data_IF_663547184375
#
_entry.id   IF_663547184375
#
_cell.length_a   1.000
_cell.length_b   1.000
_cell.length_c   1.000
_cell.angle_alpha   90.00
_cell.angle_beta   90.00
_cell.angle_gamma   90.00
#
_symmetry.space_group_name_H-M   'P 1'
#
loop_
_entity.id
_entity.type
_entity.pdbx_description
1 polymer ?
#
# COMPACT_ATOMS: atom_id res chain seq x y z
N UNK A 1 14.48 -2.07 -16.89
CA UNK A 1 15.22 -1.95 -15.13
C UNK A 1 14.24 -2.72 -14.65
N UNK A 2 14.63 -3.33 -13.44
CA UNK A 2 13.91 -4.52 -12.79
C UNK A 2 12.92 -4.11 -11.88
N UNK A 3 11.66 -4.60 -11.88
CA UNK A 3 10.68 -4.31 -11.05
C UNK A 3 9.82 -5.17 -10.30
N UNK A 4 9.82 -4.82 -9.13
CA UNK A 4 8.55 -5.53 -8.49
C UNK A 4 7.36 -4.61 -8.70
N UNK A 5 6.56 -5.79 -9.01
CA UNK A 5 4.47 -4.90 -9.01
C UNK A 5 4.10 -5.56 -7.62
N UNK A 6 3.51 -5.05 -6.67
CA UNK A 6 2.96 -6.38 -5.90
C UNK A 6 1.42 -5.11 -5.52
N UNK A 7 0.21 -6.11 -5.74
CA UNK A 7 -1.34 -5.36 -4.67
C UNK A 7 -1.68 -6.21 -4.22
N UNK A 8 -2.46 -6.07 -3.07
CA UNK A 8 -3.32 -6.53 -1.74
C UNK A 8 -4.10 -6.03 -2.26
N UNK A 9 -5.22 -6.70 -3.10
CA UNK A 9 -6.79 -5.88 -3.12
C UNK A 9 -7.49 -6.52 -2.19
N UNK A 10 -8.55 -5.74 -1.84
CA UNK A 10 -9.48 -5.49 -0.27
C UNK A 10 -10.60 -5.66 -0.42
N UNK A 11 -11.68 -5.49 0.24
CA UNK A 11 -12.76 -4.91 0.38
C UNK A 11 -12.51 -3.70 1.16
N UNK A 12 -13.09 -2.79 1.45
CA UNK A 12 -12.91 -1.16 1.79
C UNK A 12 -12.10 -1.10 3.33
N UNK A 13 -10.68 -0.61 3.01
CA UNK A 13 -9.67 -0.11 3.91
C UNK A 13 -10.67 0.97 4.51
N UNK A 14 -10.77 1.58 6.12
CA UNK A 14 -10.44 2.75 6.70
C UNK A 14 -10.50 3.74 6.26
N UNK A 15 -10.71 4.96 5.59
CA UNK A 15 -9.72 6.00 5.10
C UNK A 15 -8.66 6.65 5.83
N UNK A 16 -8.64 6.76 7.40
CA UNK A 16 -7.82 7.13 8.53
C UNK A 16 -6.96 5.98 8.73
N UNK A 17 -6.73 4.92 8.20
CA UNK A 17 -5.34 3.82 7.90
C UNK A 17 -4.57 3.75 6.66
N UNK A 18 -5.09 4.58 5.94
CA UNK A 18 -5.12 4.06 4.31
C UNK A 18 -3.75 4.36 4.39
N UNK A 19 -2.93 5.60 4.16
CA UNK A 19 -1.79 6.62 3.99
C UNK A 19 -0.31 5.72 4.72
N UNK A 20 -0.61 5.25 6.16
CA UNK A 20 -0.12 4.70 7.21
C UNK A 20 0.28 3.42 6.62
N UNK A 21 -0.70 2.23 6.21
CA UNK A 21 -0.34 0.73 5.78
C UNK A 21 0.29 1.47 4.41
N UNK A 22 0.29 2.46 3.68
CA UNK A 22 0.99 2.31 2.51
C UNK A 22 2.53 2.42 3.12
N UNK A 23 2.91 3.62 3.86
CA UNK A 23 3.80 3.18 4.16
C UNK A 23 4.55 2.35 4.67
N UNK A 24 3.65 1.61 5.78
CA UNK A 24 3.99 0.50 6.24
C UNK A 24 4.40 -0.74 5.80
N UNK A 25 3.72 -1.37 4.51
CA UNK A 25 3.95 -2.14 3.13
C UNK A 25 5.25 -2.11 2.74
N UNK A 26 5.45 -0.41 2.20
CA UNK A 26 6.87 -0.23 1.94
C UNK A 26 8.12 -0.63 2.49
N UNK A 27 7.68 -0.14 3.69
CA UNK A 27 8.75 -0.11 4.67
C UNK A 27 9.09 -1.61 5.19
N UNK A 28 8.15 -2.37 5.25
CA UNK A 28 8.29 -4.05 5.93
C UNK A 28 9.03 -4.78 4.31
N UNK A 29 7.88 -4.85 3.28
CA UNK A 29 8.66 -5.49 2.15
C UNK A 29 10.46 -4.75 1.97
N UNK A 30 10.47 -3.10 1.79
CA UNK A 30 12.17 -2.95 1.47
C UNK A 30 12.97 -3.04 2.36
N UNK A 31 12.90 -3.47 3.47
CA UNK A 31 13.35 -4.40 4.52
C UNK A 31 13.61 -5.36 4.34
N UNK A 32 13.08 -6.16 4.42
CA UNK A 32 12.47 -7.85 3.88
C UNK A 32 13.25 -7.94 2.72
N UNK A 33 13.39 -7.58 1.63
CA UNK A 33 14.69 -7.13 0.41
C UNK A 33 15.97 -7.13 0.46
N UNK A 34 16.29 -6.13 1.87
CA UNK A 34 17.51 -5.62 2.34
C UNK A 34 18.35 -6.39 3.12
N UNK A 35 17.13 -7.19 4.17
CA UNK A 35 18.26 -8.29 4.65
C UNK A 35 18.54 -9.84 3.81
N UNK A 36 17.60 -9.76 2.98
CA UNK A 36 17.65 -10.46 2.17
C UNK A 36 18.97 -10.69 0.98
N UNK A 37 19.47 -9.35 0.98
CA UNK A 37 20.84 -8.86 0.33
C UNK A 37 20.13 -8.58 -1.05
N UNK A 38 19.39 -8.19 -1.23
CA UNK A 38 18.59 -7.47 -2.25
C UNK A 38 18.42 -5.94 -2.15
N UNK A 39 19.38 -5.32 -2.86
CA UNK A 39 19.52 -3.47 -2.95
C UNK A 39 18.46 -3.07 -4.17
N UNK A 40 17.48 -1.80 -3.92
CA UNK A 40 16.97 -1.84 -4.67
C UNK A 40 17.29 -0.19 -4.89
N UNK A 41 17.01 0.72 -5.90
CA UNK A 41 16.94 2.24 -6.54
C UNK A 41 15.99 2.81 -6.03
N UNK A 42 14.86 2.48 -5.64
CA UNK A 42 13.19 3.11 -5.22
C UNK A 42 11.99 2.48 -4.90
N UNK A 43 11.35 2.52 -4.26
CA UNK A 43 9.96 2.15 -4.03
C UNK A 43 9.09 3.07 -3.30
N UNK A 44 7.94 3.17 -4.01
CA UNK A 44 6.55 3.91 -4.18
C UNK A 44 5.64 3.25 -3.84
N UNK A 45 4.51 3.21 -2.63
CA UNK A 45 3.57 2.88 -2.22
C UNK A 45 2.31 4.11 -2.70
N UNK A 46 1.13 3.11 -2.99
CA UNK A 46 -0.16 3.58 -3.01
C UNK A 46 -0.96 2.98 -2.37
N UNK A 47 -2.17 3.72 -2.25
CA UNK A 47 -3.04 3.43 -1.51
C UNK A 47 -4.58 3.72 -1.72
N UNK A 48 -5.68 2.48 -1.94
CA UNK A 48 -7.08 3.04 -2.47
C UNK A 48 -8.19 2.64 -1.89
N UNK A 49 -9.50 2.88 -1.24
CA UNK A 49 -10.38 1.95 -0.56
C UNK A 49 -10.35 0.89 -0.72
N UNK A 50 -9.87 0.28 -1.27
CA UNK A 50 -9.65 -1.52 -1.70
C UNK A 50 -8.44 -1.90 -2.23
N UNK A 51 -7.71 -1.26 -2.08
CA UNK A 51 -6.08 -1.76 -2.53
C UNK A 51 -4.90 -0.83 -1.65
N UNK A 52 -3.79 -2.12 -1.26
CA UNK A 52 -2.62 -1.47 -1.09
C UNK A 52 -1.75 -2.23 -2.70
N UNK A 53 -1.06 -1.08 -2.92
CA UNK A 53 0.03 -0.83 -4.16
C UNK A 53 1.34 -0.68 -3.60
N UNK A 54 2.24 -1.28 -4.30
CA UNK A 54 3.83 -1.13 -4.20
C UNK A 54 4.56 -1.44 -5.37
N UNK A 55 5.65 -0.34 -6.37
CA UNK A 55 6.35 -0.91 -7.10
C UNK A 55 7.47 -0.49 -6.35
N UNK A 56 8.41 -1.81 -6.78
CA UNK A 56 10.33 -1.25 -6.21
C UNK A 56 10.97 -1.75 -7.46
N UNK A 57 11.89 -0.29 -7.85
CA UNK A 57 12.66 -0.47 -8.73
C UNK A 57 13.69 -0.73 -8.22
N UNK A 58 14.45 -1.30 -9.57
CA UNK A 58 16.00 -1.87 -9.26
C UNK A 58 16.57 -2.58 -8.73
N UNK A 59 15.55 -3.44 -8.23
CA UNK A 59 16.25 -5.18 -7.30
C UNK A 59 17.16 -5.78 -8.52
N UNK A 60 18.00 -6.58 -8.01
CA UNK A 60 18.87 -7.08 -8.60
C UNK A 60 18.21 -8.68 -8.83
N UNK A 61 18.54 -9.19 -9.69
CA UNK A 61 17.90 -10.29 -10.31
C UNK A 61 18.26 -11.74 -9.65
N UNK A 62 19.14 -11.51 -8.42
CA UNK A 62 19.79 -12.11 -7.47
C UNK A 62 20.53 -11.61 -6.40
N UNK A 63 20.30 -12.25 -5.05
CA UNK A 63 21.50 -11.81 -4.21
C UNK A 63 22.45 -11.92 -4.48
N UNK A 64 23.39 -11.68 -3.51
CA UNK A 64 24.97 -11.81 -3.66
C UNK A 64 25.28 -13.71 -3.18
N UNK A 65 26.64 -13.67 -3.70
CA UNK A 65 26.80 -15.19 -2.80
C UNK A 65 27.30 -14.37 -1.52
N UNK A 66 27.52 -15.04 -0.83
CA UNK A 66 27.69 -14.54 0.91
C UNK A 66 29.03 -15.52 1.30
N UNK A 67 29.73 -14.68 1.76
CA UNK A 67 31.19 -15.25 2.37
C UNK A 67 31.59 -15.21 4.13
N UNK A 68 31.09 -16.24 5.00
CA UNK A 68 31.17 -15.91 6.13
C UNK A 68 32.49 -16.61 7.03
N UNK A 69 33.02 -16.33 7.39
CA UNK A 69 34.32 -17.16 8.33
C UNK A 69 33.80 -17.43 9.69
N UNK A 70 33.66 -18.26 10.17
CA UNK A 70 33.45 -19.33 11.72
C UNK A 70 34.67 -19.57 12.18
N UNK A 71 34.93 -19.04 13.12
CA UNK A 71 36.20 -18.88 14.18
C UNK A 71 35.90 -20.20 14.82
N UNK A 72 36.49 -21.63 14.99
CA UNK A 72 36.50 -22.93 15.73
C UNK A 72 37.22 -22.69 16.79
N UNK A 73 37.48 -24.09 17.30
CA UNK A 73 37.94 -24.31 18.68
C UNK A 73 39.54 -24.20 17.94
N UNK A 74 40.64 -24.26 19.23
CA UNK A 74 42.02 -24.27 19.06
C UNK A 74 42.53 -25.93 18.53
N UNK A 75 43.63 -25.84 17.90
CA UNK A 75 44.11 -27.56 16.70
C UNK A 75 44.48 -27.75 18.29
N UNK A 76 44.11 -29.29 19.16
CA UNK A 76 43.75 -30.21 19.47
C UNK A 76 42.91 -30.32 20.51
N UNK A 77 41.53 -29.52 20.54
CA UNK A 77 40.56 -29.21 21.01
C UNK A 77 39.75 -30.83 21.39
N UNK A 78 39.41 -30.96 22.12
CA UNK A 78 38.13 -32.41 22.80
C UNK A 78 37.22 -32.57 21.11
N UNK A 79 37.26 -33.46 20.76
CA UNK A 79 36.68 -34.17 19.45
C UNK A 79 35.01 -33.14 19.50
N UNK A 80 34.63 -33.57 20.65
CA UNK A 80 33.33 -32.58 21.19
C UNK A 80 32.96 -31.48 20.63
N UNK A 81 34.07 -30.72 21.13
CA UNK A 81 34.24 -29.19 20.53
C UNK A 81 34.33 -28.96 18.69
N UNK A 82 35.23 -29.68 18.38
CA UNK A 82 35.45 -30.54 17.03
C UNK A 82 33.95 -30.00 16.25
N UNK A 83 33.26 -31.64 16.26
CA UNK A 83 32.39 -32.08 15.97
C UNK A 83 30.71 -30.78 16.24
N UNK A 84 31.26 -29.96 17.50
CA UNK A 84 30.33 -28.99 17.63
C UNK A 84 30.06 -28.16 16.55
N UNK A 85 31.58 -27.92 16.34
CA UNK A 85 32.40 -26.75 15.30
C UNK A 85 31.34 -27.29 14.02
N UNK A 86 32.05 -28.41 13.33
CA UNK A 86 31.88 -28.97 12.14
C UNK A 86 30.10 -28.99 11.58
N UNK A 87 29.13 -29.39 12.31
CA UNK A 87 27.93 -28.95 12.60
C UNK A 87 27.54 -27.78 12.62
N UNK A 88 28.07 -26.86 13.04
CA UNK A 88 27.72 -25.31 13.28
C UNK A 88 28.14 -25.03 11.86
N UNK A 89 29.51 -24.85 11.32
CA UNK A 89 29.25 -24.49 10.00
C UNK A 89 29.66 -25.35 9.06
N UNK A 90 28.46 -26.46 8.74
CA UNK A 90 28.14 -27.31 7.79
C UNK A 90 29.26 -28.08 7.16
N UNK A 91 30.15 -28.44 7.53
CA UNK A 91 30.91 -29.14 7.28
C UNK A 91 30.94 -30.64 7.90
N UNK A 92 31.98 -31.30 6.63
CA UNK A 92 31.63 -32.82 6.89
C UNK A 92 33.24 -33.60 7.46
N UNK A 93 33.79 -32.74 7.36
CA UNK A 93 35.42 -32.98 7.72
C UNK A 93 36.23 -31.61 8.04
N UNK A 94 36.94 -32.09 9.41
CA UNK A 94 37.57 -30.67 10.13
C UNK A 94 38.85 -30.43 8.69
N UNK A 95 38.98 -31.27 8.19
CA UNK A 95 40.21 -31.13 6.73
C UNK A 95 39.63 -29.68 5.98
N UNK A 96 38.04 -29.79 5.66
CA UNK A 96 37.67 -28.62 5.10
C UNK A 96 37.90 -27.46 5.84
N UNK A 97 38.31 -27.09 7.04
CA UNK A 97 38.83 -25.97 7.98
C UNK A 97 40.11 -25.36 7.87
N UNK A 98 40.67 -24.25 7.63
CA UNK A 98 41.61 -23.98 7.50
C UNK A 98 42.38 -23.27 8.71
N UNK A 99 43.58 -23.94 8.91
CA UNK A 99 43.89 -23.50 10.39
C UNK A 99 44.77 -22.04 10.36
N UNK A 100 44.80 -21.40 11.46
CA UNK A 100 44.54 -19.66 11.09
C UNK A 100 45.61 -19.79 12.65
N UNK A 101 46.84 -18.84 12.64
CA UNK A 101 47.76 -18.66 13.89
C UNK A 101 47.28 -17.07 14.55
N UNK A 102 46.80 -17.64 15.61
CA UNK A 102 46.79 -16.16 16.46
C UNK A 102 48.07 -16.18 17.97
N UNK A 103 48.92 -14.76 17.23
CA UNK A 103 49.99 -14.80 18.48
C UNK A 103 49.71 -15.36 20.14
N UNK A 104 48.43 -14.84 20.59
CA UNK A 104 48.05 -14.61 21.74
C UNK A 104 47.70 -15.84 21.88
N UNK A 105 46.57 -16.55 20.93
CA UNK A 105 45.38 -17.89 21.61
C UNK A 105 46.34 -18.72 20.56
N UNK A 106 46.90 -19.24 19.90
CA UNK A 106 47.79 -20.03 19.06
C UNK A 106 47.07 -20.55 18.05
N UNK A 107 47.04 -21.39 17.35
CA UNK A 107 46.25 -22.55 15.85
C UNK A 107 44.70 -22.59 16.47
N UNK A 108 44.19 -22.68 15.88
CA UNK A 108 42.57 -22.47 15.59
C UNK A 108 42.29 -22.73 14.08
N UNK A 109 40.90 -23.36 14.21
CA UNK A 109 40.44 -23.68 12.74
C UNK A 109 39.59 -22.59 12.44
N UNK A 110 39.23 -22.25 11.35
CA UNK A 110 38.35 -21.48 10.85
C UNK A 110 37.86 -22.37 9.39
N UNK A 111 36.55 -21.66 9.54
CA UNK A 111 35.56 -22.42 8.39
C UNK A 111 34.79 -21.31 7.30
N UNK A 112 35.46 -21.43 6.29
CA UNK A 112 34.75 -20.27 5.11
C UNK A 112 33.52 -20.64 4.12
N UNK A 113 32.31 -20.14 4.91
CA UNK A 113 31.25 -20.61 4.15
C UNK A 113 30.77 -19.66 3.50
N UNK A 114 30.86 -20.50 2.18
CA UNK A 114 30.09 -19.29 0.78
C UNK A 114 28.44 -19.90 0.89
N UNK A 115 28.11 -18.80 0.53
CA UNK A 115 26.16 -19.48 0.38
C UNK A 115 26.35 -18.66 -0.87
N UNK A 116 25.71 -19.50 -2.13
CA UNK A 116 25.46 -19.11 -3.51
C UNK A 116 24.14 -17.94 -2.93
N UNK A 117 24.38 -17.06 -3.83
CA UNK A 117 23.00 -16.22 -3.79
C UNK A 117 21.63 -16.89 -4.34
N UNK A 118 20.96 -16.41 -3.83
CA UNK A 118 19.18 -17.48 -4.61
C UNK A 118 18.25 -15.91 -5.68
N UNK A 119 17.91 -16.69 -6.83
CA UNK A 119 16.96 -15.77 -7.36
C UNK A 119 16.40 -15.10 -6.85
N UNK A 120 16.30 -14.10 -7.09
CA UNK A 120 15.14 -12.85 -6.67
C UNK A 120 13.51 -13.16 -6.71
N UNK A 121 13.13 -13.54 -7.93
CA UNK A 121 11.90 -14.65 -7.51
C UNK A 121 11.69 -15.53 -6.49
N UNK A 122 12.60 -16.33 -5.93
CA UNK A 122 12.26 -17.15 -5.17
C UNK A 122 12.51 -16.65 -3.80
N UNK A 123 13.36 -15.60 -3.37
CA UNK A 123 13.20 -14.53 -2.61
C UNK A 123 12.25 -13.85 -2.86
N UNK A 124 10.93 -13.21 -3.03
CA UNK A 124 9.99 -12.89 -3.15
C UNK A 124 9.09 -13.79 -2.74
N UNK A 125 8.94 -14.93 -3.34
CA UNK A 125 8.08 -16.00 -2.94
C UNK A 125 8.00 -16.50 -1.63
N UNK A 126 9.09 -16.71 -0.86
CA UNK A 126 9.40 -16.81 0.16
C UNK A 126 9.27 -15.28 1.39
N UNK A 127 9.33 -14.42 0.42
CA UNK A 127 9.23 -12.61 1.66
C UNK A 127 8.28 -12.18 1.30
N UNK A 128 7.45 -12.09 0.64
CA UNK A 128 5.80 -11.77 0.45
C UNK A 128 4.92 -12.45 1.13
N UNK A 129 4.38 -13.51 1.63
CA UNK A 129 3.50 -14.10 2.03
C UNK A 129 4.10 -13.43 3.34
N UNK A 130 5.13 -13.54 4.47
CA UNK A 130 5.24 -13.55 5.72
C UNK A 130 5.59 -12.05 6.24
N UNK A 131 5.59 -11.09 5.07
CA UNK A 131 4.84 -9.43 4.77
C UNK A 131 3.35 -9.57 5.38
N UNK A 132 2.61 -10.04 4.51
CA UNK A 132 1.62 -10.18 4.65
C UNK A 132 0.66 -10.74 6.07
N UNK A 133 1.30 -12.03 6.19
CA UNK A 133 0.85 -12.35 7.38
C UNK A 133 1.12 -11.82 8.60
N UNK A 134 2.54 -11.17 9.25
CA UNK A 134 2.90 -10.23 9.58
C UNK A 134 2.46 -8.88 9.61
N UNK A 135 1.91 -8.28 8.76
CA UNK A 135 1.44 -7.45 8.51
C UNK A 135 0.38 -6.29 10.21
N UNK A 136 1.16 -5.75 10.50
CA UNK A 136 0.12 -4.86 11.63
C UNK A 136 -0.88 -4.09 11.52
N UNK A 137 -1.74 -4.39 11.20
CA UNK A 137 -3.30 -3.47 11.40
C UNK A 137 -3.58 -2.82 12.88
N UNK A 138 -3.79 -1.16 12.95
CA UNK A 138 -4.15 -0.88 13.90
C UNK A 138 -5.68 -1.28 14.43
N UNK A 139 -6.74 -1.84 13.36
CA UNK A 139 -7.50 -2.64 13.42
C UNK A 139 -7.39 -3.60 12.60
N UNK A 140 -7.34 -5.01 13.00
CA UNK A 140 -7.93 -6.20 12.16
C UNK A 140 -9.29 -6.71 12.54
N UNK A 141 -9.14 -7.81 11.57
CA UNK A 141 -9.97 -9.02 11.76
C UNK A 141 -9.81 -10.23 11.08
N UNK A 142 -9.84 -11.73 12.08
CA UNK A 142 -9.54 -12.62 11.15
C UNK A 142 -10.49 -13.31 10.24
N UNK A 143 -9.94 -13.71 9.19
CA UNK A 143 -10.37 -14.06 7.79
C UNK A 143 -9.97 -15.46 7.12
N UNK A 144 -11.77 -15.90 6.93
CA UNK A 144 -11.61 -17.30 6.84
C UNK A 144 -11.05 -18.72 7.41
N UNK A 145 -10.95 -20.02 6.92
CA UNK A 145 -10.45 -21.38 7.81
C UNK A 145 -9.11 -20.83 8.53
N UNK A 146 -8.61 -19.80 7.73
CA UNK A 146 -6.60 -20.25 7.89
C UNK A 146 -6.05 -19.09 8.56
N UNK A 147 -7.02 -18.18 9.58
CA UNK A 147 -6.93 -17.29 10.30
C UNK A 147 -5.60 -16.01 9.82
N UNK A 148 -5.62 -15.81 8.91
CA UNK A 148 -5.07 -14.33 8.66
C UNK A 148 -5.63 -13.36 8.72
N UNK A 149 -4.97 -12.44 9.42
CA UNK A 149 -5.57 -11.39 9.74
C UNK A 149 -5.35 -10.26 9.55
N UNK A 150 -6.59 -9.53 8.54
CA UNK A 150 -6.19 -8.10 7.49
C UNK A 150 -7.27 -7.44 8.14
N UNK A 151 -7.19 -5.87 7.80
CA UNK A 151 -8.49 -5.14 7.86
C UNK A 151 -9.62 -5.62 7.63
N UNK A 152 -9.65 -6.43 6.28
CA UNK A 152 -10.70 -6.55 5.39
C UNK A 152 -10.37 -7.97 4.45
N UNK A 153 -11.43 -8.72 4.05
CA UNK A 153 -11.20 -9.52 3.21
C UNK A 153 -10.24 -9.01 2.09
N UNK A 154 -9.02 -9.96 2.15
CA UNK A 154 -8.55 -9.76 0.75
C UNK A 154 -9.38 -10.49 -0.32
N UNK A 155 -8.83 -10.49 -1.68
CA UNK A 155 -9.65 -10.38 -2.57
C UNK A 155 -9.20 -11.28 -4.27
N UNK A 156 -7.54 -10.42 -4.16
CA UNK A 156 -6.68 -10.84 -4.76
C UNK A 156 -5.31 -10.42 -4.33
N UNK A 157 -4.58 -10.62 -5.16
CA UNK A 157 -3.27 -10.57 -4.95
C UNK A 157 -2.35 -10.54 -6.52
N UNK A 158 -2.14 -9.40 -6.71
CA UNK A 158 -0.92 -8.91 -8.45
C UNK A 158 -0.21 -9.28 -7.79
N UNK A 159 0.98 -9.94 -7.62
CA UNK A 159 2.70 -9.69 -7.82
C UNK A 159 3.43 -10.74 -8.80
N UNK A 160 4.17 -9.55 -9.54
CA UNK A 160 4.93 -9.41 -10.71
C UNK A 160 6.21 -9.27 -10.37
N UNK A 161 7.39 -9.63 -10.93
CA UNK A 161 8.51 -9.18 -10.85
C UNK A 161 9.53 -9.25 -12.34
N UNK A 162 10.03 -8.55 -13.07
CA UNK A 162 10.35 -8.42 -13.99
C UNK A 162 11.84 -8.02 -13.71
N UNK A 163 12.99 -8.85 -14.48
CA UNK A 163 14.52 -8.19 -14.68
C UNK A 163 14.72 -7.64 -16.13
N UNK A 164 15.99 -6.94 -16.12
CA UNK A 164 16.43 -6.48 -17.60
C UNK A 164 16.34 -6.86 -19.06
N UNK A 165 15.24 -6.87 -19.60
CA UNK A 165 15.35 -7.32 -21.07
C UNK A 165 14.14 -8.55 -21.28
N UNK A 166 13.70 -9.68 -19.86
CA UNK A 166 12.74 -10.38 -19.77
C UNK A 166 11.44 -9.93 -19.39
N UNK A 167 10.37 -10.50 -19.92
CA UNK A 167 8.97 -10.54 -19.44
C UNK A 167 8.81 -11.04 -18.19
N UNK A 168 8.11 -9.79 -17.51
CA UNK A 168 7.90 -10.24 -15.65
C UNK A 168 6.66 -11.72 -15.73
N UNK A 169 7.46 -11.64 -14.80
CA UNK A 169 6.94 -13.36 -13.94
C UNK A 169 6.14 -13.13 -12.90
N UNK A 170 5.47 -13.97 -12.78
CA UNK A 170 4.06 -13.98 -11.70
C UNK A 170 4.80 -14.61 -10.46
N UNK A 171 5.04 -14.00 -9.29
CA UNK A 171 6.18 -14.55 -7.83
C UNK A 171 4.59 -15.23 -7.38
N UNK A 172 4.93 -16.41 -7.53
CA UNK A 172 4.12 -17.67 -6.92
C UNK A 172 4.07 -17.45 -5.68
N UNK A 173 2.70 -17.27 -4.70
CA UNK A 173 2.79 -17.60 -3.55
C UNK A 173 1.89 -17.99 -3.22
N UNK A 174 1.09 -18.10 -2.12
CA UNK A 174 -0.26 -17.67 -1.34
C UNK A 174 -0.41 -17.27 -0.23
N UNK A 175 -1.38 -16.42 0.13
CA UNK A 175 -1.99 -16.12 1.66
C UNK A 175 -3.14 -16.08 2.00
N UNK A 176 -3.50 -17.26 2.80
CA UNK A 176 -4.91 -17.80 3.23
C UNK A 176 -5.41 -18.40 1.90
N UNK A 177 -6.58 -18.39 1.67
CA UNK A 177 -7.51 -18.63 0.37
C UNK A 177 -6.86 -18.19 -0.99
N UNK A 178 -6.21 -17.19 -1.04
CA UNK A 178 -5.77 -16.41 -2.45
C UNK A 178 -4.59 -16.47 -2.68
N UNK A 179 -4.28 -16.86 -3.88
CA UNK A 179 -3.06 -17.40 -4.55
C UNK A 179 -2.80 -15.84 -5.62
N UNK A 180 -1.38 -15.67 -5.49
CA UNK A 180 -0.87 -14.69 -6.15
C UNK A 180 -1.14 -14.82 -7.85
N UNK A 181 -0.79 -13.59 -8.68
CA UNK A 181 -1.46 -14.02 -10.08
C UNK A 181 -1.05 -12.28 -10.65
N UNK A 182 -1.74 -12.06 -11.93
CA UNK A 182 -1.56 -11.30 -12.58
C UNK A 182 -2.88 -10.35 -12.58
N UNK A 183 -3.61 -10.77 -12.10
CA UNK A 183 -5.26 -10.16 -12.22
C UNK A 183 -5.51 -9.02 -11.19
N UNK A 184 -5.21 -7.84 -11.36
CA UNK A 184 -6.35 -6.91 -10.85
C UNK A 184 -7.70 -6.60 -11.08
N UNK A 185 -8.37 -5.36 -10.74
CA UNK A 185 -9.81 -5.07 -10.89
C UNK A 185 -10.25 -3.56 -10.88
N UNK A 186 -10.63 -2.90 -11.67
CA UNK A 186 -11.15 -1.71 -11.59
C UNK A 186 -11.78 -1.06 -10.40
N UNK A 187 -12.56 0.16 -10.74
CA UNK A 187 -13.90 0.47 -9.71
C UNK A 187 -14.89 -0.77 -10.03
N UNK A 188 -15.13 -0.68 -8.67
CA UNK A 188 -16.20 -1.58 -8.19
C UNK A 188 -17.68 -1.67 -8.77
N UNK A 189 -17.95 -0.02 -9.21
CA UNK A 189 -19.66 -0.05 -10.10
C UNK A 189 -19.06 0.27 -11.60
N UNK A 190 -17.99 0.90 -11.71
CA UNK A 190 -17.83 1.18 -13.29
C UNK A 190 -16.91 1.02 -14.11
N UNK A 191 -16.04 -0.54 -13.70
CA UNK A 191 -15.40 -1.10 -14.45
C UNK A 191 -15.24 -2.37 -13.50
N UNK A 192 -15.75 -3.19 -13.06
CA UNK A 192 -15.47 -4.22 -11.84
C UNK A 192 -15.12 -5.33 -12.90
N UNK A 193 -14.79 -5.37 -14.25
CA UNK A 193 -13.92 -6.35 -15.01
C UNK A 193 -12.91 -6.72 -14.65
N UNK A 194 -12.16 -8.10 -14.81
CA UNK A 194 -10.49 -8.09 -14.36
C UNK A 194 -9.75 -7.87 -15.24
N UNK A 195 -8.53 -7.52 -14.90
CA UNK A 195 -7.74 -6.73 -15.38
C UNK A 195 -6.33 -7.33 -15.79
N UNK A 196 -5.79 -7.56 -16.48
CA UNK A 196 -3.86 -8.96 -16.71
C UNK A 196 -3.40 -7.52 -16.96
N UNK A 197 -2.37 -7.61 -15.69
CA UNK A 197 -1.16 -6.37 -15.62
C UNK A 197 0.20 -7.12 -15.44
N UNK A 198 1.10 -6.95 -16.15
CA UNK A 198 2.64 -7.44 -15.26
C UNK A 198 3.72 -6.76 -14.85
N UNK A 199 3.54 -5.06 -15.53
CA UNK A 199 4.35 -4.21 -15.21
C UNK A 199 3.79 -3.08 -14.73
N UNK A 200 4.08 -1.86 -13.51
CA UNK A 200 3.67 -1.05 -13.29
C UNK A 200 3.19 0.00 -14.06
N UNK A 201 3.82 0.27 -14.99
CA UNK A 201 3.30 1.36 -15.61
C UNK A 201 1.92 0.97 -16.33
N UNK A 202 1.53 -0.46 -17.74
CA UNK A 202 0.63 -0.81 -17.83
C UNK A 202 -0.28 -0.66 -16.81
N UNK A 203 -0.19 -1.47 -15.32
CA UNK A 203 -1.10 -1.72 -14.22
C UNK A 203 -1.60 -0.10 -14.20
N UNK A 204 -1.00 1.37 -14.12
CA UNK A 204 -1.31 2.39 -13.69
C UNK A 204 -2.28 2.59 -14.47
N UNK A 205 -2.08 2.93 -15.90
CA UNK A 205 -2.77 2.99 -17.05
C UNK A 205 -4.04 2.21 -17.32
N UNK A 206 -4.34 0.80 -17.11
CA UNK A 206 -5.71 0.17 -16.77
C UNK A 206 -6.05 0.59 -15.79
N UNK A 207 -5.35 0.91 -14.63
CA UNK A 207 -6.66 1.54 -13.73
C UNK A 207 -6.94 2.44 -13.85
N UNK A 208 -6.61 3.80 -14.44
CA UNK A 208 -6.80 5.00 -14.82
C UNK A 208 -8.19 4.84 -16.07
N UNK A 209 -7.61 4.01 -16.95
CA UNK A 209 -8.92 3.69 -18.16
C UNK A 209 -10.43 2.67 -16.99
N UNK A 210 -10.05 2.33 -16.06
CA UNK A 210 -10.46 2.16 -15.52
C UNK A 210 -11.56 2.68 -14.09
N UNK A 211 -10.82 3.81 -14.39
CA UNK A 211 -11.73 4.43 -12.91
C UNK A 211 -11.27 4.27 -11.85
N UNK A 212 -9.89 4.02 -11.55
CA UNK A 212 -9.01 4.51 -10.22
C UNK A 212 -8.10 5.43 -10.55
N UNK A 213 -7.78 6.20 -9.88
CA UNK A 213 -6.88 7.04 -9.94
C UNK A 213 -5.92 6.63 -8.37
N UNK A 214 -4.86 5.79 -8.77
CA UNK A 214 -4.38 4.99 -7.79
C UNK A 214 -3.60 5.96 -7.00
N UNK A 215 -3.01 6.90 -7.01
CA UNK A 215 -2.15 7.97 -5.86
C UNK A 215 -2.90 8.86 -5.48
N UNK A 216 -3.20 8.94 -3.98
CA UNK A 216 -3.79 9.44 -3.39
C UNK A 216 -3.51 10.87 -3.16
N UNK A 217 -2.52 11.37 -3.46
CA UNK A 217 -2.11 12.96 -3.67
C UNK A 217 -2.58 13.42 -4.96
N UNK A 218 -2.72 12.65 -6.29
CA UNK A 218 -3.36 12.92 -7.22
C UNK A 218 -4.49 12.75 -7.55
N UNK A 219 -5.33 12.29 -6.36
CA UNK A 219 -6.50 11.95 -6.19
C UNK A 219 -7.17 13.73 -4.97
N UNK A 220 -6.65 13.44 -4.37
CA UNK A 220 -6.41 15.47 -3.66
C UNK A 220 -6.24 16.53 -4.76
N UNK A 221 -5.33 16.24 -5.17
CA UNK A 221 -5.62 17.37 -6.29
C UNK A 221 -6.69 17.51 -7.57
N UNK A 222 -7.50 16.52 -7.53
CA UNK A 222 -8.04 16.58 -8.54
C UNK A 222 -9.67 17.23 -7.61
N UNK A 223 -9.50 16.27 -6.09
CA UNK A 223 -10.56 16.99 -5.48
C UNK A 223 -10.38 18.59 -5.19
N UNK A 224 -9.78 18.97 -5.27
CA UNK A 224 -9.06 20.35 -4.65
C UNK A 224 -9.92 21.28 -6.00
N UNK A 225 -8.87 20.84 -7.03
CA UNK A 225 -9.01 21.91 -8.40
C UNK A 225 -10.99 21.84 -8.45
N UNK A 226 -11.46 20.65 -9.04
CA UNK A 226 -12.58 20.88 -9.11
C UNK A 226 -13.64 21.08 -8.04
N UNK A 227 -13.67 21.30 -6.87
CA UNK A 227 -14.27 21.92 -6.02
C UNK A 227 -13.98 23.75 -5.92
N UNK A 228 -12.59 24.02 -6.20
CA UNK A 228 -12.11 25.34 -6.00
C UNK A 228 -12.94 26.29 -7.57
N UNK A 229 -12.98 24.87 -8.69
CA UNK A 229 -13.65 25.77 -10.34
C UNK A 229 -15.07 25.71 -9.75
N UNK A 230 -15.65 25.14 -9.29
CA UNK A 230 -16.84 25.06 -8.93
C UNK A 230 -17.49 26.01 -8.19
N UNK A 231 -16.89 26.47 -6.55
CA UNK A 231 -17.15 27.71 -6.07
C UNK A 231 -16.50 28.43 -6.28
N UNK A 232 -15.57 28.74 -7.28
CA UNK A 232 -15.58 30.34 -7.91
C UNK A 232 -16.67 30.74 -9.45
N UNK A 233 -16.84 29.37 -9.81
CA UNK A 233 -18.00 29.42 -10.88
C UNK A 233 -19.59 30.22 -10.02
N UNK A 234 -19.56 30.20 -9.01
CA UNK A 234 -20.81 30.80 -7.89
C UNK A 234 -20.09 31.96 -7.23
N UNK A 235 -18.80 32.58 -7.55
CA UNK A 235 -18.66 33.18 -6.83
C UNK A 235 -18.50 33.37 -5.16
N UNK A 236 -18.12 31.98 -4.82
CA UNK A 236 -17.46 31.56 -3.78
C UNK A 236 -16.26 31.07 -3.64
N UNK A 237 -16.07 30.77 -1.89
CA UNK A 237 -14.68 29.82 -2.02
C UNK A 237 -14.49 28.68 -1.15
N UNK A 238 -14.04 27.87 -1.64
CA UNK A 238 -13.81 26.09 -0.61
C UNK A 238 -13.13 26.71 0.88
N UNK A 239 -13.86 26.60 1.74
CA UNK A 239 -13.46 26.24 3.21
C UNK A 239 -12.40 25.06 3.46
N UNK A 240 -11.19 25.36 2.73
CA UNK A 240 -10.10 24.01 2.53
C UNK A 240 -10.21 23.63 4.25
N UNK A 241 -10.02 21.58 4.37
CA UNK A 241 -9.78 21.06 5.81
C UNK A 241 -8.58 20.07 4.84
N UNK A 242 -7.72 20.12 5.01
CA UNK A 242 -6.46 19.15 4.70
C UNK A 242 -7.16 17.24 5.49
N UNK A 243 -7.56 17.47 6.72
CA UNK A 243 -8.26 16.46 7.24
C UNK A 243 -9.12 15.65 6.56
N UNK A 244 -9.90 16.92 6.21
CA UNK A 244 -11.29 15.97 5.22
C UNK A 244 -10.75 15.84 3.73
N UNK A 245 -9.98 16.44 3.41
CA UNK A 245 -9.41 16.38 1.69
C UNK A 245 -8.78 14.92 2.09
N UNK A 246 -7.80 14.78 2.54
CA UNK A 246 -7.13 13.43 3.18
C UNK A 246 -8.32 12.04 3.25
N UNK A 247 -9.51 12.26 4.06
CA UNK A 247 -10.34 11.27 3.78
C UNK A 247 -11.12 11.26 3.05
N UNK A 248 -11.96 12.14 2.55
CA UNK A 248 -12.37 11.95 0.87
C UNK A 248 -11.69 11.51 -0.12
N UNK A 249 -10.44 11.90 -0.37
CA UNK A 249 -9.59 10.99 -1.00
C UNK A 249 -9.15 9.61 -0.61
N UNK A 250 -9.50 9.16 0.52
CA UNK A 250 -9.54 8.13 0.64
C UNK A 250 -10.95 7.03 0.65
N UNK A 251 -11.47 8.01 0.55
CA UNK A 251 -13.37 7.02 0.65
C UNK A 251 -13.91 6.70 -0.71
N UNK A 252 -13.07 7.38 -2.34
CA UNK A 252 -13.19 7.25 -3.36
C UNK A 252 -12.05 6.75 -4.10
N UNK A 253 -12.45 6.16 -5.13
CA UNK A 253 -11.20 5.48 -6.24
C UNK A 253 -10.86 6.56 -7.77
N UNK A 254 -12.75 6.86 -7.60
CA UNK A 254 -12.67 8.37 -8.83
C UNK A 254 -13.57 8.79 -8.37
N UNK A 255 -12.74 10.52 -8.15
CA UNK A 255 -13.52 11.39 -7.01
C UNK A 255 -14.65 12.10 -8.56
N UNK A 256 -15.95 12.06 -8.35
CA UNK A 256 -16.99 13.37 -9.06
C UNK A 256 -17.15 14.27 -8.05
N UNK A 257 -16.66 15.30 -7.91
CA UNK A 257 -17.22 16.30 -7.15
C UNK A 257 -18.12 17.32 -7.78
N UNK A 258 -19.48 17.59 -6.99
CA UNK A 258 -20.75 18.15 -7.26
C UNK A 258 -20.61 19.21 -6.20
N UNK A 259 -22.01 19.95 -6.68
CA UNK A 259 -21.99 21.09 -5.46
C UNK A 259 -23.78 21.14 -5.16
N UNK A 260 -24.07 21.09 -4.05
CA UNK A 260 -25.21 21.01 -3.40
C UNK A 260 -25.83 22.16 -2.47
N UNK A 261 -26.60 22.25 -2.45
CA UNK A 261 -27.17 23.18 -1.65
C UNK A 261 -27.93 23.11 -0.07
N UNK A 262 -28.33 24.24 0.87
CA UNK A 262 -29.51 23.45 2.12
C UNK A 262 -29.96 25.02 2.24
N UNK A 263 -31.14 25.08 2.81
CA UNK A 263 -31.76 26.36 2.94
C UNK A 263 -31.24 27.11 3.90
N UNK A 264 -31.05 28.78 3.14
CA UNK A 264 -30.79 29.78 4.25
C UNK A 264 -31.42 30.15 5.07
N UNK A 265 -32.21 29.60 5.76
CA UNK A 265 -32.89 29.74 6.74
C UNK A 265 -32.23 29.46 8.14
N UNK A 266 -31.43 27.87 8.18
CA UNK A 266 -30.29 27.26 8.34
C UNK A 266 -28.72 28.14 8.60
N UNK A 267 -28.62 29.37 8.33
CA UNK A 267 -27.80 30.11 8.36
C UNK A 267 -27.98 31.44 9.73
N UNK A 268 -29.55 31.15 10.37
CA UNK A 268 -29.50 31.52 11.32
C UNK A 268 -28.74 30.64 12.77
N UNK A 269 -28.18 29.29 12.79
CA UNK A 269 -27.59 28.81 13.43
C UNK A 269 -26.20 28.85 13.33
N UNK A 270 -25.13 29.10 14.70
CA UNK A 270 -24.00 29.22 14.61
C UNK A 270 -23.34 29.04 13.53
N UNK A 271 -21.95 29.10 12.59
CA UNK A 271 -21.44 28.76 11.65
C UNK A 271 -20.92 27.58 11.93
N UNK A 272 -20.03 27.22 13.22
CA UNK A 272 -19.16 26.39 13.57
C UNK A 272 -20.43 25.10 13.74
N UNK A 273 -21.16 24.77 13.91
CA UNK A 273 -22.04 24.16 14.03
C UNK A 273 -22.54 23.59 12.64
N UNK A 274 -23.14 23.99 11.69
CA UNK A 274 -23.31 24.17 10.34
C UNK A 274 -21.85 23.22 9.93
N UNK A 275 -20.70 24.02 10.13
CA UNK A 275 -19.10 23.25 9.45
C UNK A 275 -18.86 22.04 10.11
N UNK A 276 -18.84 22.17 11.78
CA UNK A 276 -19.44 20.96 11.95
C UNK A 276 -20.11 19.73 11.57
N UNK A 277 -20.94 19.97 11.41
CA UNK A 277 -22.46 18.76 11.34
C UNK A 277 -22.10 18.19 9.57
N UNK A 278 -21.65 19.14 8.60
CA UNK A 278 -21.70 18.78 7.34
C UNK A 278 -20.25 18.29 7.23
N UNK A 279 -18.95 18.77 7.71
CA UNK A 279 -18.46 17.91 7.74
C UNK A 279 -17.88 16.64 8.12
N UNK A 280 -18.88 16.22 9.61
CA UNK A 280 -18.58 15.16 10.23
C UNK A 280 -19.25 14.08 9.84
N UNK A 281 -20.59 14.37 9.28
CA UNK A 281 -21.88 13.29 9.00
C UNK A 281 -22.04 12.92 7.43
N UNK A 282 -21.47 14.25 6.75
CA UNK A 282 -21.59 13.98 5.58
C UNK A 282 -20.50 14.56 4.43
N UNK A 283 -19.31 14.48 5.26
CA UNK A 283 -17.88 14.30 4.98
C UNK A 283 -17.57 15.32 3.69
N UNK A 284 -18.34 16.88 3.50
CA UNK A 284 -18.67 17.78 2.62
C UNK A 284 -17.85 19.04 2.96
N UNK A 285 -17.25 19.88 2.05
CA UNK A 285 -16.59 20.75 2.31
C UNK A 285 -17.79 22.03 2.30
N UNK A 286 -17.57 23.19 3.59
CA UNK A 286 -18.65 23.88 3.20
C UNK A 286 -17.91 25.27 2.01
N UNK A 287 -18.70 26.17 2.25
CA UNK A 287 -18.25 27.50 1.11
C UNK A 287 -18.49 28.96 1.94
N UNK A 288 -18.08 29.87 1.25
CA UNK A 288 -17.68 31.47 1.92
C UNK A 288 -18.34 32.32 1.26
N UNK A 289 -19.06 32.89 0.74
CA UNK A 289 -19.30 34.60 -0.13
C UNK A 289 -18.36 35.20 0.05
N UNK A 290 -18.64 35.94 -1.18
CA UNK A 290 -17.58 36.86 -1.66
C UNK A 290 -17.18 38.11 0.29
N UNK A 291 -18.48 37.93 0.91
CA UNK A 291 -18.21 38.73 2.22
C UNK A 291 -17.34 37.73 3.62
N UNK A 292 -16.78 36.47 3.05
CA UNK A 292 -16.49 35.92 3.99
C UNK A 292 -17.40 34.81 5.03
N UNK A 293 -18.56 35.46 4.66
CA UNK A 293 -19.66 34.63 5.42
C UNK A 293 -19.82 33.47 4.74
N UNK A 294 -20.54 32.15 5.57
CA UNK A 294 -20.82 30.83 5.32
C UNK A 294 -22.16 30.92 4.15
N UNK A 295 -21.35 29.97 3.26
CA UNK A 295 -22.97 30.30 2.37
C UNK A 295 -23.53 29.03 2.00
N UNK A 296 -24.70 29.03 1.96
CA UNK A 296 -26.09 27.62 1.85
C UNK A 296 -25.07 26.65 0.76
N UNK A 297 -24.27 26.87 0.49
CA UNK A 297 -23.70 25.66 -0.22
C UNK A 297 -22.48 24.45 -0.01
N UNK A 298 -22.36 23.78 -0.68
CA UNK A 298 -21.27 22.02 0.27
C UNK A 298 -21.07 21.82 -1.19
N UNK A 299 -19.65 21.25 -1.46
CA UNK A 299 -18.98 20.16 -2.02
C UNK A 299 -19.41 19.31 -2.11
N UNK A 300 -19.78 18.09 -2.34
CA UNK A 300 -19.68 16.78 -2.49
C UNK A 300 -19.18 15.89 -3.39
N UNK A 301 -18.34 14.99 -2.42
CA UNK A 301 -17.72 13.86 -3.44
C UNK A 301 -17.72 12.61 -3.66
N UNK A 302 -18.21 12.25 -4.72
CA UNK A 302 -19.16 10.77 -4.93
C UNK A 302 -18.02 9.96 -5.79
N UNK A 303 -18.06 8.83 -5.43
CA UNK A 303 -17.35 8.01 -5.86
C UNK A 303 -17.99 7.10 -7.40
N UNK A 304 -19.37 7.48 -7.57
CA UNK A 304 -20.11 6.96 -9.17
C UNK A 304 -20.17 8.62 -10.02
N UNK A 305 -20.08 7.85 -11.12
CA UNK A 305 -20.25 8.85 -12.15
C UNK A 305 -21.93 8.08 -12.30
N UNK A 306 -22.89 9.68 -11.84
CA UNK A 306 -24.55 9.36 -12.49
C UNK A 306 -25.12 9.64 -13.67
N UNK A 307 -26.01 8.76 -13.83
CA UNK A 307 -26.71 8.90 -15.29
C UNK A 307 -27.49 10.38 -15.65
N UNK A 308 -27.80 11.10 -14.49
CA UNK A 308 -28.98 11.83 -13.88
C UNK A 308 -27.70 13.25 -14.42
N UNK A 309 -26.52 13.24 -14.07
CA UNK A 309 -25.88 14.58 -13.95
C UNK A 309 -25.86 14.41 -12.61
N UNK A 310 -25.72 13.69 -11.95
CA UNK A 310 -25.35 14.01 -10.28
C UNK A 310 -26.62 14.13 -9.07
N UNK A 311 -27.30 14.28 -10.14
CA UNK A 311 -28.94 15.55 -9.66
C UNK A 311 -29.53 14.56 -8.10
N UNK A 312 -29.72 12.96 -8.13
CA UNK A 312 -29.85 11.99 -7.48
C UNK A 312 -29.09 11.79 -6.35
N UNK A 313 -27.91 12.10 -6.34
CA UNK A 313 -26.68 11.96 -5.61
C UNK A 313 -26.82 13.67 -4.91
N UNK A 314 -27.05 14.75 -5.35
CA UNK A 314 -27.25 16.03 -5.03
C UNK A 314 -28.20 16.16 -4.17
N UNK A 315 -29.38 16.07 -4.41
CA UNK A 315 -30.87 15.44 -3.71
C UNK A 315 -30.81 14.97 -2.50
N UNK A 316 -30.20 13.63 -2.17
CA UNK A 316 -29.77 12.87 -1.12
C UNK A 316 -29.32 13.46 -0.46
N UNK A 317 -27.98 13.86 -0.89
CA UNK A 317 -26.68 14.53 0.61
C UNK A 317 -28.12 15.85 1.13
N UNK A 318 -28.43 16.55 0.21
CA UNK A 318 -29.34 17.98 0.93
C UNK A 318 -30.30 17.42 1.76
N UNK A 319 -31.14 15.97 1.42
CA UNK A 319 -31.90 15.67 2.44
C UNK A 319 -31.31 15.34 3.82
N UNK A 320 -30.17 14.65 3.30
CA UNK A 320 -29.50 13.95 4.80
C UNK A 320 -29.15 15.50 5.50
N UNK A 321 -28.37 16.55 4.94
CA UNK A 321 -28.48 17.62 5.68
C UNK A 321 -29.23 18.25 6.58
N UNK A 322 -30.17 18.78 5.62
CA UNK A 322 -31.53 19.24 6.40
C UNK A 322 -31.71 18.52 7.44
N UNK A 323 -32.30 17.51 7.71
CA UNK A 323 -32.29 16.68 8.50
C UNK A 323 -30.87 16.78 9.67
N UNK A 324 -29.98 16.99 9.76
CA UNK A 324 -29.06 17.31 10.50
C UNK A 324 -28.74 18.59 11.00
N UNK A 325 -29.23 19.69 10.40
CA UNK A 325 -29.64 20.91 10.92
C UNK A 325 -30.94 21.37 11.38
N UNK A 326 -31.73 20.60 11.17
CA UNK A 326 -32.85 21.20 11.92
C UNK A 326 -33.48 20.37 13.21
#
# INVERSE_FOLDING_TARGET
MPELLLELFSEEIPARMQRKAAEDLKKAVTNALVDAGLVYESAKAFVTPRRLALTVTGVPARSPDTREEKKGPRVGSPQQAIDGFLKAAGLTSIEQAKVETDPKKGDFFVAHIEKKGADAEDILAMLLPKVITGFDWPKSMQWGSGGLTWVRPLRAITATFGTDNDEPQVIGFRSNTVVSGQTTYGHRFLAPAPIRVKRFDDYVQALEKAKVVLDIDRRKEIIRADADHLAFAQGLSVIHDEGLLEEVAGLVEWPVVMMGSFDPAFLEVPEEVIIATIRSNQKCFCLRDSSGKLAPNFIIISNQIAEDGGATIIAGNERVIRARLS
#
